data_IF_828166670960
#
_entry.id   IF_828166670960
#
_cell.length_a   1.000
_cell.length_b   1.000
_cell.length_c   1.000
_cell.angle_alpha   90.00
_cell.angle_beta   90.00
_cell.angle_gamma   90.00
#
_symmetry.space_group_name_H-M   'P 1'
#
loop_
_entity.id
_entity.type
_entity.pdbx_description
1 polymer ?
#
# COMPACT_ATOMS: atom_id res chain seq x y z
N UNK A 1 9.98 -42.61 -5.77
CA UNK A 1 11.17 -41.76 -5.82
C UNK A 1 10.03 -40.15 -6.51
N UNK A 2 9.86 -39.43 -5.39
CA UNK A 2 9.16 -38.20 -5.62
C UNK A 2 9.69 -36.95 -5.12
N UNK A 3 9.45 -36.17 -6.30
CA UNK A 3 9.85 -34.84 -6.30
C UNK A 3 10.31 -34.14 -4.89
N UNK A 4 11.08 -33.26 -4.24
CA UNK A 4 11.03 -32.34 -3.78
C UNK A 4 11.61 -30.63 -4.90
N UNK A 5 10.80 -30.46 -5.19
CA UNK A 5 10.92 -29.19 -5.73
C UNK A 5 11.02 -27.93 -4.63
N UNK A 6 12.10 -27.95 -4.18
CA UNK A 6 12.22 -26.64 -2.97
C UNK A 6 13.13 -25.64 -3.88
N UNK A 7 11.99 -24.81 -4.67
CA UNK A 7 12.85 -23.52 -5.23
C UNK A 7 11.85 -22.51 -4.47
N UNK A 8 12.40 -22.14 -3.08
CA UNK A 8 12.02 -20.39 -2.80
C UNK A 8 12.09 -19.54 -3.64
N UNK A 9 11.24 -19.08 -3.97
CA UNK A 9 11.35 -17.66 -5.00
C UNK A 9 12.81 -16.99 -3.97
N UNK A 10 13.69 -16.34 -4.94
CA UNK A 10 14.80 -15.78 -3.87
C UNK A 10 14.00 -14.32 -4.27
N UNK A 11 13.59 -13.55 -3.17
CA UNK A 11 13.15 -11.98 -3.35
C UNK A 11 14.24 -11.20 -2.54
N UNK A 12 14.72 -10.17 -3.12
CA UNK A 12 15.89 -9.07 -2.75
C UNK A 12 14.85 -8.28 -1.81
N UNK A 13 15.51 -7.78 -0.82
CA UNK A 13 15.49 -6.84 -0.29
C UNK A 13 14.80 -4.94 -1.13
N UNK A 14 16.10 -5.06 -1.97
CA UNK A 14 15.58 -4.20 -2.86
C UNK A 14 14.68 -4.14 -3.79
N UNK A 15 14.02 -5.53 -4.41
CA UNK A 15 12.84 -5.59 -4.87
C UNK A 15 11.62 -5.15 -3.75
N UNK A 16 11.40 -5.75 -2.79
CA UNK A 16 10.36 -5.30 -1.66
C UNK A 16 10.41 -3.84 -1.39
N UNK A 17 11.68 -2.94 -1.34
CA UNK A 17 11.73 -1.85 -1.34
C UNK A 17 11.04 -0.85 -2.04
N UNK A 18 11.34 -1.58 -3.67
CA UNK A 18 10.70 -0.84 -4.85
C UNK A 18 8.97 -1.22 -4.80
N UNK A 19 8.72 -2.14 -4.55
CA UNK A 19 7.37 -2.78 -4.48
C UNK A 19 6.55 -1.71 -3.23
N UNK A 20 7.18 -1.26 -1.74
CA UNK A 20 6.72 -0.57 -1.07
C UNK A 20 6.65 0.97 -1.49
N UNK A 21 7.64 1.52 -2.16
CA UNK A 21 7.70 2.86 -2.68
C UNK A 21 6.98 2.86 -3.44
N UNK A 22 6.58 1.57 -4.75
CA UNK A 22 5.58 2.12 -6.16
C UNK A 22 4.20 2.07 -5.31
N UNK A 23 3.91 1.14 -3.80
CA UNK A 23 2.55 0.71 -3.90
C UNK A 23 1.96 2.27 -2.79
N UNK A 24 3.24 3.31 -1.76
CA UNK A 24 2.95 4.48 -1.56
C UNK A 24 3.00 5.43 -2.63
N UNK A 25 3.55 5.92 -3.67
CA UNK A 25 3.21 6.51 -4.45
C UNK A 25 1.86 6.38 -5.01
N UNK A 26 1.43 5.26 -5.60
CA UNK A 26 0.01 4.75 -5.71
C UNK A 26 -1.08 5.29 -4.90
N UNK A 27 -1.04 5.25 -3.22
CA UNK A 27 -1.89 5.98 -2.52
C UNK A 27 -1.86 7.04 -2.30
N UNK A 28 -0.82 7.69 -2.61
CA UNK A 28 -1.18 8.74 -2.02
C UNK A 28 -1.16 9.81 -3.30
N UNK A 29 -1.09 9.01 -4.84
CA UNK A 29 -1.46 9.81 -6.56
C UNK A 29 -3.00 9.48 -6.00
N UNK A 30 -3.79 8.61 -5.67
CA UNK A 30 -5.49 8.06 -5.22
C UNK A 30 -5.93 9.49 -4.61
N UNK A 31 -5.10 9.71 -3.21
CA UNK A 31 -5.55 10.84 -2.24
C UNK A 31 -5.67 12.06 -3.35
N UNK A 32 -4.44 11.91 -3.92
CA UNK A 32 -4.05 13.74 -4.31
C UNK A 32 -5.15 13.60 -5.30
N UNK A 33 -5.41 12.91 -6.14
CA UNK A 33 -6.44 12.75 -7.35
C UNK A 33 -8.13 13.14 -7.15
N UNK A 34 -7.83 12.95 -5.73
CA UNK A 34 -9.53 13.20 -5.22
C UNK A 34 -9.74 14.39 -4.46
N UNK A 35 -8.21 14.95 -4.01
CA UNK A 35 -7.91 16.55 -3.50
C UNK A 35 -8.49 16.17 -1.77
N UNK A 36 -8.07 14.52 -1.09
CA UNK A 36 -8.31 14.20 0.30
C UNK A 36 -7.14 14.39 0.57
N UNK A 37 -7.55 15.47 1.90
CA UNK A 37 -6.41 15.60 2.88
C UNK A 37 -5.95 14.59 4.04
N UNK A 38 -4.66 14.17 4.14
CA UNK A 38 -4.37 13.35 4.66
C UNK A 38 -4.79 13.51 6.43
N UNK A 39 -5.11 14.16 6.75
CA UNK A 39 -5.62 14.19 8.49
C UNK A 39 -6.92 13.59 8.20
N UNK A 40 -7.69 14.22 7.29
CA UNK A 40 -9.45 13.65 6.71
C UNK A 40 -9.24 12.22 6.77
N UNK A 41 -8.46 11.59 5.72
CA UNK A 41 -8.03 10.44 5.34
C UNK A 41 -7.75 9.50 6.61
N UNK A 42 -6.90 10.08 7.21
CA UNK A 42 -6.39 9.16 8.82
C UNK A 42 -7.40 9.58 9.37
N UNK A 43 -8.41 10.48 10.38
CA UNK A 43 -9.56 10.35 10.69
C UNK A 43 -10.58 9.49 10.66
N UNK A 44 -10.95 9.15 9.22
CA UNK A 44 -11.93 8.42 8.53
C UNK A 44 -11.40 6.64 8.62
N UNK A 45 -9.98 6.79 8.99
CA UNK A 45 -9.54 5.67 8.57
C UNK A 45 -9.79 4.74 10.07
N UNK A 46 -9.34 5.55 11.52
CA UNK A 46 -9.23 5.71 12.72
C UNK A 46 -7.51 5.31 12.82
N UNK A 47 -6.99 6.16 12.53
CA UNK A 47 -5.09 5.94 12.60
C UNK A 47 -5.00 7.00 12.63
N UNK A 48 -3.38 7.38 13.16
CA UNK A 48 -2.66 8.72 13.23
C UNK A 48 -2.61 9.12 12.12
N UNK A 49 -2.00 10.51 11.82
CA UNK A 49 -2.17 10.86 10.95
C UNK A 49 -0.75 10.70 10.34
N UNK A 50 0.69 10.56 11.35
CA UNK A 50 1.57 9.78 11.28
C UNK A 50 1.59 8.40 10.34
N UNK A 51 0.84 7.71 10.69
CA UNK A 51 0.66 6.44 10.15
C UNK A 51 0.72 6.58 8.92
N UNK A 52 -0.86 7.48 8.21
CA UNK A 52 -0.71 7.72 6.66
C UNK A 52 0.23 8.14 6.27
N UNK A 53 0.84 9.21 6.64
CA UNK A 53 2.12 9.66 6.22
C UNK A 53 3.07 8.82 6.21
N UNK A 54 3.20 7.54 6.94
CA UNK A 54 4.35 6.71 7.15
C UNK A 54 4.15 5.94 5.90
N UNK A 55 2.81 5.56 5.40
CA UNK A 55 2.58 4.76 4.17
C UNK A 55 2.78 5.65 2.91
N UNK A 56 2.28 6.76 2.81
CA UNK A 56 2.46 7.20 1.76
C UNK A 56 3.83 7.58 1.62
N UNK A 57 4.92 7.51 2.26
CA UNK A 57 6.40 7.51 2.36
C UNK A 57 7.27 6.44 1.66
N UNK A 58 6.22 5.11 2.25
CA UNK A 58 6.84 3.57 1.73
C UNK A 58 7.63 3.47 3.33
N UNK A 59 7.51 4.03 3.92
CA UNK A 59 8.24 4.31 5.72
C UNK A 59 7.68 3.15 6.54
N UNK A 60 6.16 2.44 6.43
CA UNK A 60 5.29 1.40 6.69
C UNK A 60 4.45 0.96 5.73
N UNK A 61 3.94 -0.49 6.08
CA UNK A 61 3.39 -0.81 5.24
C UNK A 61 1.54 -0.97 5.52
N UNK A 62 0.73 -0.60 5.24
CA UNK A 62 -0.69 -0.86 5.49
C UNK A 62 -1.20 -2.02 5.54
N UNK A 63 -1.67 -2.58 6.58
CA UNK A 63 -2.22 -4.12 5.93
C UNK A 63 -3.67 -4.42 5.43
N UNK A 64 -3.64 -5.24 4.86
CA UNK A 64 -5.11 -5.95 4.51
C UNK A 64 -6.83 -5.20 4.61
N UNK A 65 -6.35 -4.68 5.71
CA UNK A 65 -7.29 -4.23 6.59
C UNK A 65 -7.88 -2.74 5.80
N UNK A 66 -6.62 -2.26 6.23
CA UNK A 66 -6.16 -0.80 5.51
C UNK A 66 -6.30 -0.30 4.65
N UNK A 67 -6.11 -1.64 3.67
CA UNK A 67 -6.04 -1.31 1.94
C UNK A 67 -7.79 -1.33 1.76
N UNK A 68 -7.88 -2.02 2.26
CA UNK A 68 -9.73 -2.12 1.68
C UNK A 68 -10.36 -1.25 2.56
N UNK A 69 -9.99 -0.50 3.58
CA UNK A 69 -10.57 0.31 4.34
C UNK A 69 -10.04 1.72 3.31
N UNK A 70 -9.04 2.28 2.62
CA UNK A 70 -8.61 2.75 1.72
C UNK A 70 -9.47 2.85 0.61
N UNK A 71 -9.46 1.16 -0.09
CA UNK A 71 -10.46 1.05 -1.52
C UNK A 71 -11.35 1.86 -1.54
N UNK A 72 -12.43 1.39 -0.46
CA UNK A 72 -13.79 2.09 -0.10
C UNK A 72 -13.97 3.62 0.10
N UNK A 73 -12.87 4.14 0.57
CA UNK A 73 -12.94 5.98 0.45
C UNK A 73 -12.45 6.55 -0.70
N UNK A 74 -11.56 6.19 -1.46
CA UNK A 74 -11.07 6.22 -2.54
C UNK A 74 -11.89 5.79 -3.54
N UNK A 75 -12.81 4.68 -3.72
CA UNK A 75 -13.70 4.60 -4.58
C UNK A 75 -13.20 3.65 -5.56
N UNK A 76 -12.24 2.91 -5.24
CA UNK A 76 -11.21 1.87 -6.44
C UNK A 76 -11.52 0.66 -5.36
N UNK A 77 -11.27 0.02 -6.63
CA UNK A 77 -10.94 -1.57 -6.40
C UNK A 77 -9.18 -1.96 -5.60
N UNK A 78 -9.15 -2.68 -4.41
CA UNK A 78 -8.05 -2.87 -4.13
C UNK A 78 -6.66 -3.16 -4.68
N UNK A 79 -6.98 -3.54 -5.96
CA UNK A 79 -5.92 -3.73 -6.97
C UNK A 79 -4.97 -2.42 -7.47
N UNK A 80 -5.99 -1.76 -7.57
CA UNK A 80 -5.70 -0.23 -8.56
C UNK A 80 -4.57 0.29 -7.52
N UNK A 81 -4.37 -0.32 -6.15
CA UNK A 81 -3.00 0.41 -5.48
C UNK A 81 -1.98 -0.30 -6.11
N UNK A 82 -2.15 -1.45 -7.09
CA UNK A 82 -0.82 -2.09 -6.84
C UNK A 82 -0.65 -1.86 -8.56
N UNK A 83 -1.86 -1.04 -9.35
CA UNK A 83 -1.16 -0.73 -10.72
C UNK A 83 -0.08 0.24 -11.06
N UNK A 84 0.53 -0.51 -12.07
CA UNK A 84 1.79 0.59 -12.43
C UNK A 84 3.00 -0.34 -12.15
N UNK A 85 2.98 -1.18 -11.06
CA UNK A 85 3.97 -2.31 -10.68
C UNK A 85 4.85 -2.46 -12.09
#
# INVERSE_FOLDING_TARGET
>A
MSEKVERKIDITDEEVREYDRSLARRMRSLRDERGLKRDWVAKQLGVHYNTLKNWELGKAHPGSRELLALSKLYHVDPIDFFGGL
#
